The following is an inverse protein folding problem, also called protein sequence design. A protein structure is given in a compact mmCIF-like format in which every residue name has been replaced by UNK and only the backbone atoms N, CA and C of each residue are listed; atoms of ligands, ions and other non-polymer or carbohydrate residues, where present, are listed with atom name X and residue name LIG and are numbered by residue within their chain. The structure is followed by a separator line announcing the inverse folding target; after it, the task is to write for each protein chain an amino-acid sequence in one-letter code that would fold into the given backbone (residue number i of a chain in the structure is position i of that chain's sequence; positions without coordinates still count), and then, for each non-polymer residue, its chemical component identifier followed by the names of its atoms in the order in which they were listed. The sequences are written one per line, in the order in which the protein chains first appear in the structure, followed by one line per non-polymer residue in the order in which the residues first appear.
data_IF_959703857347
#
_entry.id   IF_959703857347
#
_cell.length_a   1.000
_cell.length_b   1.000
_cell.length_c   1.000
_cell.angle_alpha   90.00
_cell.angle_beta   90.00
_cell.angle_gamma   90.00
#
_symmetry.space_group_name_H-M   'P 1'
#
loop_
_entity.id
_entity.type
_entity.pdbx_description
1 polymer ?
#
# COMPACT_ATOMS: atom_id res chain seq x y z
N UNK A 1 -1.03 39.03 -0.55
CA UNK A 1 0.49 38.14 -0.37
C UNK A 1 0.18 36.77 -0.73
N UNK A 2 -0.13 36.05 -1.74
CA UNK A 2 0.33 34.37 -1.45
C UNK A 2 1.44 33.75 -1.35
N UNK A 3 1.12 33.14 0.57
CA UNK A 3 2.63 32.55 1.05
C UNK A 3 3.22 31.61 0.07
N UNK A 4 4.37 31.29 -0.45
CA UNK A 4 4.57 30.23 -1.51
C UNK A 4 4.69 29.47 -0.59
N UNK A 5 4.45 27.95 -1.03
CA UNK A 5 5.10 26.73 -0.23
C UNK A 5 6.07 26.97 0.19
N UNK A 6 6.80 26.87 1.16
CA UNK A 6 8.41 26.28 1.21
C UNK A 6 8.42 25.29 0.99
N UNK A 7 9.54 24.64 0.57
CA UNK A 7 9.88 23.31 -0.06
C UNK A 7 10.45 22.99 1.36
N UNK A 8 10.17 21.71 1.80
CA UNK A 8 9.95 21.03 3.06
C UNK A 8 11.51 20.72 3.50
N UNK A 9 12.40 22.19 4.70
CA UNK A 9 13.74 21.81 4.81
C UNK A 9 14.39 20.35 4.55
N UNK A 10 15.13 19.88 4.33
CA UNK A 10 16.30 18.58 4.27
C UNK A 10 16.61 18.17 5.91
N UNK A 11 16.06 17.12 6.38
CA UNK A 11 16.39 17.14 7.52
C UNK A 11 17.65 16.41 7.87
N UNK A 12 18.88 17.16 8.72
CA UNK A 12 20.07 16.56 9.32
C UNK A 12 20.03 15.51 9.94
N UNK A 13 20.73 14.56 8.97
CA UNK A 13 21.09 13.10 9.82
C UNK A 13 20.97 13.38 11.48
N UNK A 14 20.85 12.05 12.29
CA UNK A 14 20.38 12.63 13.51
C UNK A 14 19.09 13.54 14.57
N UNK A 15 18.59 14.05 14.00
CA UNK A 15 17.47 15.12 14.21
C UNK A 15 16.30 14.43 14.26
N UNK A 16 15.52 14.80 15.49
CA UNK A 16 14.08 13.95 15.27
C UNK A 16 13.28 14.47 14.13
N UNK A 17 12.56 12.88 13.45
CA UNK A 17 11.76 13.34 11.96
C UNK A 17 10.47 13.06 12.17
N UNK A 18 9.77 12.72 14.11
CA UNK A 18 8.74 12.67 14.16
C UNK A 18 7.29 13.34 13.12
N UNK A 19 7.69 14.94 13.07
CA UNK A 19 6.99 15.68 13.01
C UNK A 19 6.88 15.29 11.20
N UNK A 20 7.96 15.16 10.36
CA UNK A 20 7.92 14.83 8.87
C UNK A 20 7.51 13.81 8.90
N UNK A 21 7.93 12.55 9.29
CA UNK A 21 7.20 11.52 9.19
C UNK A 21 5.81 11.17 9.60
N UNK A 22 5.17 12.07 10.53
CA UNK A 22 3.74 11.79 10.99
C UNK A 22 3.38 12.78 9.29
N UNK A 23 3.44 13.54 8.54
CA UNK A 23 3.10 14.26 7.88
C UNK A 23 2.72 13.67 6.29
N UNK A 24 3.82 12.49 6.57
CA UNK A 24 3.62 11.85 5.41
C UNK A 24 3.13 11.03 5.53
N UNK A 25 2.70 9.70 7.10
CA UNK A 25 2.32 9.00 7.10
C UNK A 25 0.47 9.59 6.88
N UNK A 26 0.16 10.88 7.70
CA UNK A 26 -1.07 11.21 7.76
C UNK A 26 -1.71 11.93 6.15
N UNK A 27 -0.81 12.07 5.49
CA UNK A 27 -0.84 12.14 4.15
C UNK A 27 -1.55 11.15 3.25
N UNK A 28 -1.19 9.79 3.62
CA UNK A 28 -1.98 8.43 3.12
C UNK A 28 -3.70 8.84 3.03
N UNK A 29 -4.15 8.35 1.94
CA UNK A 29 -5.60 8.51 1.34
C UNK A 29 -5.83 7.37 2.47
N UNK A 30 -7.09 7.71 3.02
CA UNK A 30 -8.02 6.64 3.98
C UNK A 30 -9.43 6.92 3.82
N UNK A 31 -10.26 5.30 3.70
CA UNK A 31 -11.62 5.87 3.28
C UNK A 31 -12.22 6.58 4.94
N UNK A 32 -13.28 8.04 5.01
CA UNK A 32 -13.68 8.21 5.89
C UNK A 32 -14.45 7.13 7.11
N UNK A 33 -14.95 7.51 7.98
CA UNK A 33 -15.30 6.53 8.91
C UNK A 33 -16.68 6.34 8.76
N UNK A 34 -17.47 7.71 7.48
CA UNK A 34 -18.72 7.12 7.44
C UNK A 34 -19.19 6.57 6.01
N UNK A 35 -17.59 5.64 5.57
CA UNK A 35 -17.47 4.18 4.75
C UNK A 35 -18.64 3.53 4.41
N UNK A 36 -19.82 3.70 3.67
CA UNK A 36 -20.70 2.23 3.52
C UNK A 36 -20.19 1.09 3.07
N UNK A 37 -19.14 1.13 2.62
CA UNK A 37 -18.88 0.11 1.48
C UNK A 37 -18.96 0.38 -0.34
N UNK A 38 -18.64 -0.48 -0.87
CA UNK A 38 -18.79 -1.06 -2.28
C UNK A 38 -18.96 -2.32 -2.53
N UNK A 39 -19.91 -2.70 -3.72
CA UNK A 39 -19.71 -3.78 -4.55
C UNK A 39 -19.06 -3.82 -6.21
N UNK A 40 -19.40 -4.98 -6.51
CA UNK A 40 -19.20 -4.47 -7.91
C UNK A 40 -18.48 -6.34 -8.53
N UNK A 41 -18.42 -6.31 -10.16
CA UNK A 41 -17.50 -7.33 -10.32
C UNK A 41 -16.14 -7.85 -10.37
N UNK A 42 -15.34 -8.51 -10.03
CA UNK A 42 -14.18 -9.07 -9.84
C UNK A 42 -13.44 -10.09 -11.00
N UNK A 43 -12.44 -9.73 -11.76
CA UNK A 43 -11.92 -10.68 -12.67
C UNK A 43 -10.61 -10.70 -11.95
N UNK A 44 -9.90 -11.84 -12.97
CA UNK A 44 -8.75 -12.50 -12.36
C UNK A 44 -8.15 -13.01 -13.47
N UNK A 45 -7.20 -12.72 -13.81
CA UNK A 45 -6.52 -13.53 -15.42
C UNK A 45 -4.91 -13.35 -14.90
N UNK A 46 -4.73 -14.49 -15.46
CA UNK A 46 -3.08 -15.30 -15.46
C UNK A 46 -2.78 -15.75 -16.74
N UNK A 47 -1.97 -15.93 -17.62
CA UNK A 47 -1.70 -16.09 -18.89
C UNK A 47 -3.09 -16.21 -20.04
N UNK A 48 -3.27 -17.52 -20.04
CA UNK A 48 -4.98 -17.72 -20.93
C UNK A 48 -6.14 -17.87 -20.08
N UNK A 49 -5.87 -17.86 -18.54
CA UNK A 49 -6.69 -18.15 -17.44
C UNK A 49 -7.44 -16.58 -17.39
N UNK A 50 -8.96 -17.04 -17.45
CA UNK A 50 -9.83 -15.66 -17.22
C UNK A 50 -10.78 -16.60 -16.12
N UNK A 51 -11.01 -16.00 -14.94
CA UNK A 51 -12.30 -16.05 -14.07
C UNK A 51 -12.62 -14.59 -13.62
N UNK A 52 -14.30 -14.92 -13.04
CA UNK A 52 -15.38 -13.71 -12.57
C UNK A 52 -15.62 -14.27 -11.62
N UNK A 53 -16.17 -13.86 -10.98
CA UNK A 53 -17.07 -13.37 -10.02
C UNK A 53 -17.80 -11.66 -9.47
N UNK A 54 -18.20 -12.11 -8.22
CA UNK A 54 -19.20 -10.76 -7.56
C UNK A 54 -18.11 -10.59 -6.52
N UNK A 55 -18.13 -9.36 -6.13
CA UNK A 55 -17.66 -9.14 -4.58
C UNK A 55 -18.38 -8.16 -4.25
N UNK A 56 -18.25 -7.90 -2.50
CA UNK A 56 -18.74 -6.87 -1.17
C UNK A 56 -17.62 -6.50 -0.55
N UNK A 57 -17.51 -5.18 -0.16
CA UNK A 57 -16.72 -4.68 0.99
C UNK A 57 -17.19 -4.07 1.81
N UNK A 58 -17.79 -4.45 2.90
CA UNK A 58 -18.93 -3.94 4.02
C UNK A 58 -18.23 -2.62 4.55
N UNK A 59 -19.26 -2.23 5.25
CA UNK A 59 -18.51 -0.75 5.80
C UNK A 59 -18.22 -1.38 7.44
N UNK A 60 -17.99 -2.70 7.50
CA UNK A 60 -16.80 -3.08 8.33
C UNK A 60 -15.80 -3.77 7.98
N UNK A 61 -15.45 -3.53 6.87
CA UNK A 61 -14.53 -3.32 5.57
C UNK A 61 -13.66 -4.89 5.49
N UNK A 62 -14.95 -5.51 5.85
CA UNK A 62 -14.79 -7.24 5.16
C UNK A 62 -15.31 -7.80 3.57
N UNK A 63 -14.57 -8.71 2.78
CA UNK A 63 -14.89 -8.34 1.82
C UNK A 63 -15.21 -9.58 1.75
N UNK A 64 -16.30 -10.17 0.74
CA UNK A 64 -16.87 -11.12 0.42
C UNK A 64 -16.71 -11.64 -1.11
N UNK A 65 -16.41 -12.65 -1.12
CA UNK A 65 -16.29 -12.92 -3.06
C UNK A 65 -17.40 -13.95 -3.75
N UNK A 66 -17.83 -14.32 -4.44
CA UNK A 66 -19.18 -15.02 -4.81
C UNK A 66 -18.76 -15.38 -6.17
N UNK A 67 -19.21 -16.63 -6.90
CA UNK A 67 -19.45 -16.86 -8.08
C UNK A 67 -17.63 -17.60 -8.76
N UNK A 68 -16.98 -17.55 -7.70
CA UNK A 68 -15.67 -18.21 -7.92
C UNK A 68 -15.54 -19.42 -7.48
N UNK A 69 -15.33 -20.65 -8.37
CA UNK A 69 -15.18 -22.27 -7.78
C UNK A 69 -13.96 -22.59 -7.54
N UNK A 70 -13.01 -21.80 -7.94
CA UNK A 70 -11.28 -22.13 -8.13
C UNK A 70 -10.83 -21.94 -6.55
N UNK A 71 -10.43 -22.34 -5.08
CA UNK A 71 -10.17 -21.77 -4.06
C UNK A 71 -8.72 -21.21 -4.19
N UNK A 72 -7.68 -21.08 -5.18
CA UNK A 72 -6.65 -20.60 -5.10
C UNK A 72 -7.13 -19.02 -5.62
N UNK A 73 -7.62 -19.27 -6.82
CA UNK A 73 -8.22 -17.90 -7.21
C UNK A 73 -9.63 -17.05 -6.61
N UNK A 74 -10.09 -17.49 -6.14
CA UNK A 74 -11.01 -17.29 -4.76
C UNK A 74 -10.37 -16.25 -4.18
N UNK A 75 -9.30 -16.77 -3.03
CA UNK A 75 -8.60 -16.38 -2.11
C UNK A 75 -7.24 -15.20 -2.49
N UNK A 76 -6.69 -15.39 -4.22
CA UNK A 76 -6.10 -14.56 -4.83
C UNK A 76 -6.90 -12.82 -4.85
N UNK A 77 -8.00 -13.30 -5.34
CA UNK A 77 -8.99 -11.80 -5.35
C UNK A 77 -9.46 -11.15 -3.87
N UNK A 78 -9.99 -12.34 -2.81
CA UNK A 78 -10.36 -12.08 -1.73
C UNK A 78 -8.92 -11.74 -0.71
N UNK A 79 -7.94 -12.10 -1.29
CA UNK A 79 -6.56 -11.18 -0.78
C UNK A 79 -6.38 -9.60 -0.89
N UNK A 80 -6.76 -9.66 -2.63
CA UNK A 80 -6.36 -7.99 -3.03
C UNK A 80 -7.50 -7.11 -2.52
N UNK A 81 -8.71 -7.48 -2.20
CA UNK A 81 -9.16 -6.80 -1.53
C UNK A 81 -9.50 -6.42 -0.27
N UNK A 82 -8.56 -7.83 0.66
CA UNK A 82 -8.39 -7.31 1.94
C UNK A 82 -7.34 -6.48 1.82
N UNK A 83 -6.67 -6.63 1.13
CA UNK A 83 -4.95 -5.55 1.31
C UNK A 83 -5.59 -4.11 1.24
N UNK A 84 -6.39 -4.14 0.42
CA UNK A 84 -6.96 -2.40 -0.17
C UNK A 84 -7.39 -1.90 1.10
N UNK A 85 -8.68 -2.67 1.60
CA UNK A 85 -9.37 -2.61 2.77
C UNK A 85 -8.54 -2.62 4.12
N UNK A 86 -7.58 -2.64 4.36
CA UNK A 86 -6.69 -2.96 5.84
C UNK A 86 -5.43 -1.89 5.66
N UNK A 87 -5.51 -1.19 4.51
CA UNK A 87 -4.17 -0.32 4.31
C UNK A 87 -5.13 1.54 4.19
N UNK A 88 -6.91 1.09 3.95
CA UNK A 88 -7.63 2.54 3.58
C UNK A 88 -8.12 2.36 5.03
N UNK A 89 -8.54 1.31 5.36
CA UNK A 89 -8.68 1.77 7.14
C UNK A 89 -8.11 3.22 7.95
N UNK A 90 -8.73 4.31 8.77
CA UNK A 90 -7.90 5.50 9.73
C UNK A 90 -7.36 4.68 10.47
N UNK A 91 -6.19 4.85 10.53
CA UNK A 91 -5.44 4.99 12.09
C UNK A 91 -4.75 5.93 12.32
N UNK A 92 -4.99 6.83 13.69
CA UNK A 92 -4.35 7.62 13.93
C UNK A 92 -2.59 7.56 14.21
N UNK A 93 -1.55 8.03 14.12
CA UNK A 93 -0.55 8.69 13.82
C UNK A 93 -0.26 7.59 15.66
N UNK A 94 -0.70 8.15 16.60
CA UNK A 94 -0.31 8.02 18.18
C UNK A 94 -0.89 6.22 18.23
N UNK A 95 -1.79 5.62 17.84
CA UNK A 95 -2.60 4.36 18.04
C UNK A 95 -1.52 3.71 17.21
N UNK A 96 -0.45 3.96 15.72
CA UNK A 96 0.14 3.23 15.49
C UNK A 96 1.49 2.82 15.74
N UNK A 97 2.11 4.30 16.24
CA UNK A 97 3.04 5.00 16.20
C UNK A 97 3.92 5.73 17.66
N UNK A 98 2.81 5.24 18.69
CA UNK A 98 3.12 6.17 19.88
C UNK A 98 4.07 5.79 20.83
N UNK A 99 4.65 4.50 20.55
CA UNK A 99 5.48 3.96 21.70
C UNK A 99 6.64 3.40 20.80
N UNK A 100 7.14 4.62 20.12
CA UNK A 100 8.01 4.78 18.83
C UNK A 100 8.83 6.04 18.75
N UNK A 101 10.22 6.56 18.78
CA UNK A 101 10.83 7.22 17.73
C UNK A 101 11.75 7.27 17.04
N UNK A 102 11.54 8.20 16.26
CA UNK A 102 12.22 8.53 14.84
C UNK A 102 13.37 9.61 14.41
N UNK A 103 14.40 9.08 13.85
CA UNK A 103 15.68 9.72 14.05
C UNK A 103 16.19 10.01 12.61
N UNK A 104 15.86 11.03 11.72
CA UNK A 104 16.59 11.24 10.06
C UNK A 104 17.88 10.77 10.54
N UNK A 105 17.90 9.42 8.72
CA UNK A 105 18.86 8.94 8.51
C UNK A 105 19.81 9.82 7.59
N UNK A 106 20.24 9.56 6.44
CA UNK A 106 20.52 10.04 5.09
C UNK A 106 19.36 10.54 4.20
N UNK A 107 20.14 11.30 3.22
CA UNK A 107 18.85 11.73 1.95
C UNK A 107 19.59 11.54 1.09
N UNK A 108 18.65 10.59 -0.04
CA UNK A 108 19.13 10.18 -1.38
C UNK A 108 17.78 10.64 -2.47
N UNK A 109 17.65 9.78 -3.65
CA UNK A 109 16.74 10.26 -4.33
C UNK A 109 15.25 9.77 -3.75
N UNK A 110 15.56 8.54 -3.48
CA UNK A 110 14.11 7.92 -2.82
C UNK A 110 13.43 8.91 -1.36
N UNK A 111 13.94 9.75 -1.27
CA UNK A 111 13.99 10.43 0.46
C UNK A 111 14.79 10.76 1.53
N UNK A 112 14.52 11.04 2.52
CA UNK A 112 15.14 11.29 3.83
C UNK A 112 14.39 9.96 4.58
N UNK A 113 15.82 8.85 4.97
CA UNK A 113 15.66 8.00 5.61
C UNK A 113 14.90 8.60 7.52
N UNK A 114 14.23 7.43 7.62
CA UNK A 114 13.51 7.58 9.35
C UNK A 114 14.00 6.42 9.56
N UNK A 115 14.86 6.60 10.54
CA UNK A 115 15.73 5.73 11.73
C UNK A 115 14.12 5.48 12.90
N UNK A 116 13.63 4.31 12.86
CA UNK A 116 12.80 3.93 13.87
C UNK A 116 13.21 3.07 14.93
N UNK A 117 13.06 3.99 15.58
CA UNK A 117 13.29 2.81 18.11
C UNK A 117 12.16 2.84 18.12
N UNK A 118 12.36 2.41 19.33
CA UNK A 118 11.49 2.27 20.55
C UNK A 118 10.73 0.59 20.08
N UNK A 119 9.32 0.31 20.42
CA UNK A 119 8.59 -0.92 20.06
C UNK A 119 9.09 -1.85 18.80
N UNK A 120 9.58 -0.32 17.71
CA UNK A 120 9.29 -1.49 15.99
C UNK A 120 11.13 -1.02 15.63
N UNK A 121 11.89 -0.96 16.76
CA UNK A 121 13.22 -0.78 16.79
C UNK A 121 13.61 -2.02 15.46
N UNK A 122 14.44 -1.03 14.51
CA UNK A 122 15.32 -1.94 13.06
C UNK A 122 14.11 -1.50 12.01
N UNK A 123 12.98 -1.30 12.36
CA UNK A 123 11.71 -0.29 10.92
C UNK A 123 12.62 0.72 11.04
N UNK A 124 12.64 0.69 9.26
CA UNK A 124 13.02 2.08 8.42
C UNK A 124 12.03 2.50 7.24
N UNK A 125 12.28 3.76 7.01
CA UNK A 125 10.92 4.40 5.96
C UNK A 125 11.81 5.34 5.70
N UNK A 126 12.07 5.86 4.18
CA UNK A 126 12.24 6.67 3.49
C UNK A 126 11.13 7.54 3.25
N UNK A 127 11.02 8.92 3.51
CA UNK A 127 9.63 10.13 3.05
C UNK A 127 10.53 10.90 2.38
N UNK A 128 9.45 11.74 1.59
CA UNK A 128 10.53 13.18 0.49
C UNK A 128 8.43 13.22 -0.13
N UNK A 129 8.15 14.57 0.25
CA UNK A 129 7.01 15.20 -0.77
C UNK A 129 6.12 14.87 0.49
N UNK A 130 5.79 14.94 1.45
CA UNK A 130 4.78 14.38 2.49
C UNK A 130 4.15 12.70 1.93
N UNK A 131 4.43 11.90 1.23
CA UNK A 131 4.69 10.20 0.96
C UNK A 131 5.73 9.42 1.16
N UNK A 132 5.32 8.40 1.85
CA UNK A 132 6.41 7.81 2.62
C UNK A 132 6.70 6.90 1.28
N UNK A 133 8.17 6.44 0.49
CA UNK A 133 8.60 6.40 -0.49
C UNK A 133 9.66 5.24 -0.58
N UNK A 134 9.56 4.74 0.67
CA UNK A 134 10.07 3.31 1.26
C UNK A 134 9.91 2.83 1.99
N UNK A 135 9.12 1.72 2.65
CA UNK A 135 8.91 0.80 4.14
C UNK A 135 9.87 -0.43 4.00
N UNK A 136 10.47 -0.38 5.18
CA UNK A 136 11.15 -1.47 5.37
C UNK A 136 10.72 -2.26 7.08
N UNK A 137 10.17 -3.19 6.66
CA UNK A 137 9.76 -3.38 7.79
C UNK A 137 9.56 -5.19 8.55
N UNK A 138 10.00 -5.15 9.99
CA UNK A 138 10.34 -6.80 10.69
C UNK A 138 8.74 -7.30 10.75
N UNK A 139 8.47 -8.52 9.93
CA UNK A 139 6.52 -9.14 9.87
C UNK A 139 7.05 -10.36 10.10
N UNK A 140 6.53 -11.23 10.65
CA UNK A 140 6.49 -12.61 11.29
C UNK A 140 7.70 -13.34 11.02
N UNK A 141 8.71 -12.30 11.42
CA UNK A 141 9.88 -13.44 10.98
C UNK A 141 10.74 -13.04 9.71
N UNK A 142 10.03 -12.33 9.02
CA UNK A 142 10.14 -11.64 7.34
C UNK A 142 11.21 -10.48 7.31
N UNK A 143 11.79 -9.66 6.69
CA UNK A 143 11.71 -8.25 6.36
C UNK A 143 11.00 -8.09 4.79
N UNK A 144 10.16 -6.87 4.87
CA UNK A 144 9.68 -7.03 3.47
C UNK A 144 10.25 -5.37 3.44
N UNK A 145 10.60 -4.97 2.38
CA UNK A 145 11.02 -3.87 1.39
C UNK A 145 10.23 -3.78 0.23
N UNK A 146 9.58 -2.15 0.65
CA UNK A 146 8.77 -1.69 -0.77
C UNK A 146 9.22 -0.42 -0.78
N UNK A 147 9.26 -0.22 -2.11
CA UNK A 147 9.53 0.93 -2.93
C UNK A 147 8.08 1.65 -3.13
N UNK A 148 8.15 3.08 -2.99
CA UNK A 148 6.75 3.49 -3.71
C UNK A 148 7.35 4.25 -5.14
N UNK A 149 7.39 3.84 -6.30
CA UNK A 149 7.26 4.51 -7.03
C UNK A 149 6.61 5.79 -8.05
N UNK A 150 5.05 6.06 -8.02
CA UNK A 150 4.54 6.67 -7.90
C UNK A 150 3.30 7.02 -7.58
N UNK A 151 2.51 7.67 -7.10
CA UNK A 151 1.23 7.93 -6.57
C UNK A 151 0.31 8.38 -7.83
N UNK A 152 -1.01 8.30 -6.68
CA UNK A 152 -2.32 8.60 -7.78
C UNK A 152 -2.37 10.27 -6.21
N UNK A 153 -2.63 11.38 -7.08
CA UNK A 153 -3.12 12.22 -5.88
C UNK A 153 -4.51 12.09 -5.58
N UNK A 154 -5.20 11.93 -4.71
CA UNK A 154 -6.70 12.48 -4.62
C UNK A 154 -7.44 13.65 -4.19
N UNK A 155 -6.44 14.78 -4.08
CA UNK A 155 -6.73 16.01 -3.13
C UNK A 155 -6.83 15.99 -1.47
N UNK A 156 -7.13 14.56 -0.90
CA UNK A 156 -7.20 14.55 0.06
C UNK A 156 -6.15 13.29 0.43
N UNK A 157 -5.02 13.39 -0.38
CA UNK A 157 -3.85 12.37 0.22
C UNK A 157 -3.72 11.76 -0.84
N UNK A 158 -2.50 10.66 -0.59
CA UNK A 158 -1.86 9.70 -1.93
C UNK A 158 -2.31 8.41 -1.76
N UNK A 159 -2.08 7.70 -2.95
CA UNK A 159 -2.75 6.56 -3.10
C UNK A 159 -1.43 6.03 -3.87
N UNK A 160 -0.12 4.61 -3.51
CA UNK A 160 0.40 4.21 -3.86
C UNK A 160 -0.59 3.67 -5.31
N UNK A 161 0.16 4.15 -6.65
CA UNK A 161 -0.10 3.40 -7.90
C UNK A 161 0.80 3.01 -8.50
N UNK A 162 2.24 3.29 -8.76
CA UNK A 162 3.23 2.16 -8.69
C UNK A 162 4.23 1.61 -7.42
N UNK A 163 4.44 0.50 -7.29
CA UNK A 163 5.17 -0.01 -6.03
C UNK A 163 5.69 -1.21 -6.68
N UNK A 164 7.19 -1.42 -6.03
CA UNK A 164 7.78 -2.75 -5.67
C UNK A 164 7.89 -3.46 -4.13
N UNK A 165 7.55 -4.44 -4.24
CA UNK A 165 8.08 -5.54 -2.93
C UNK A 165 8.71 -6.66 -2.58
N UNK A 166 9.45 -6.59 -2.46
CA UNK A 166 10.67 -7.77 -1.53
C UNK A 166 10.73 -8.64 -0.54
N UNK A 167 10.30 -9.94 0.00
CA UNK A 167 10.28 -10.11 1.31
C UNK A 167 12.00 -11.04 1.32
N UNK A 168 12.42 -10.73 2.52
CA UNK A 168 14.12 -11.12 2.68
C UNK A 168 13.87 -11.78 3.68
N UNK A 169 14.86 -12.64 4.05
CA UNK A 169 15.43 -12.86 5.61
C UNK A 169 16.19 -12.31 6.34
N UNK A 170 15.69 -11.86 7.37
CA UNK A 170 15.83 -10.80 8.33
C UNK A 170 17.34 -10.61 8.93
N UNK A 171 18.11 -12.23 8.85
CA UNK A 171 19.37 -12.23 9.50
C UNK A 171 20.79 -12.35 8.22
N UNK A 172 19.84 -12.96 6.99
CA UNK A 172 21.13 -13.13 5.79
C UNK A 172 20.61 -11.87 4.58
N UNK A 173 19.49 -11.45 4.59
CA UNK A 173 19.20 -10.31 3.88
C UNK A 173 18.81 -11.17 2.15
N UNK A 174 19.07 -12.91 2.61
CA UNK A 174 18.31 -13.40 0.84
C UNK A 174 17.14 -13.10 0.99
N UNK A 175 16.84 -12.91 -0.60
CA UNK A 175 15.41 -12.66 -0.91
C UNK A 175 14.45 -14.10 -0.37
N UNK A 176 13.27 -13.69 -0.23
CA UNK A 176 12.23 -15.03 -0.35
C UNK A 176 11.46 -14.59 -1.16
N UNK A 177 11.60 -15.41 -2.61
CA UNK A 177 10.79 -15.33 -3.18
C UNK A 177 11.13 -13.83 -4.54
N UNK A 178 10.44 -13.96 -5.36
CA UNK A 178 10.92 -12.94 -6.89
C UNK A 178 10.19 -11.28 -6.24
N UNK A 179 11.19 -10.48 -6.67
CA UNK A 179 10.90 -9.13 -6.80
C UNK A 179 9.31 -8.86 -7.04
N UNK A 180 8.36 -8.49 -6.21
CA UNK A 180 6.86 -7.96 -7.28
C UNK A 180 6.98 -7.03 -7.84
N UNK A 181 6.59 -6.36 -8.85
CA UNK A 181 5.74 -4.53 -9.06
C UNK A 181 4.45 -4.85 -9.80
N UNK A 182 3.94 -4.19 -8.79
CA UNK A 182 2.50 -3.74 -8.66
C UNK A 182 2.28 -2.03 -9.51
N UNK A 183 1.14 -2.25 -10.43
CA UNK A 183 0.84 -1.27 -11.04
C UNK A 183 -0.93 -1.15 -10.35
N UNK A 184 -1.49 -0.03 -9.83
CA UNK A 184 -2.64 0.26 -9.47
C UNK A 184 -3.01 0.91 -10.29
N UNK A 185 -4.80 0.89 -10.57
CA UNK A 185 -5.46 1.87 -10.83
C UNK A 185 -6.55 2.06 -9.85
N UNK A 186 -6.87 3.41 -9.43
CA UNK A 186 -7.98 3.62 -8.77
C UNK A 186 -8.70 4.79 -9.10
N UNK A 187 -9.82 4.21 -8.47
CA UNK A 187 -11.35 5.55 -9.27
C UNK A 187 -11.98 5.69 -8.51
N UNK A 188 -12.65 7.17 -8.20
CA UNK A 188 -13.55 7.68 -7.02
C UNK A 188 -15.06 6.79 -7.33
N UNK A 189 -15.69 6.46 -6.33
CA UNK A 189 -16.67 5.35 -6.81
C UNK A 189 -17.74 6.30 -6.80
N UNK A 190 -18.79 6.00 -7.29
CA UNK A 190 -20.05 7.18 -8.74
C UNK A 190 -19.46 8.40 -8.93
N UNK A 191 -17.91 8.46 -9.40
CA UNK A 191 -17.36 9.63 -10.42
C UNK A 191 -16.81 10.56 -9.28
N UNK A 192 -17.47 10.61 -7.73
CA UNK A 192 -17.17 11.71 -6.96
C UNK A 192 -16.88 11.08 -5.49
N UNK A 193 -17.40 9.86 -4.85
CA UNK A 193 -16.89 9.49 -4.26
C UNK A 193 -15.81 8.85 -3.47
N UNK A 194 -15.31 8.12 -2.54
CA UNK A 194 -14.25 7.61 -2.17
C UNK A 194 -13.87 6.57 -3.25
N UNK A 195 -11.76 7.30 -3.29
CA UNK A 195 -11.60 6.00 -4.29
C UNK A 195 -10.82 5.02 -3.67
N UNK A 196 -11.45 4.10 -4.86
CA UNK A 196 -11.48 2.25 -4.70
C UNK A 196 -10.58 2.02 -5.72
N UNK A 197 -9.86 0.90 -5.54
CA UNK A 197 -9.23 -0.27 -6.80
C UNK A 197 -10.43 -0.70 -7.95
N UNK A 198 -9.93 0.01 -9.11
CA UNK A 198 -10.34 -0.52 -10.10
C UNK A 198 -9.27 -1.78 -10.67
N UNK A 199 -8.45 -1.34 -10.63
CA UNK A 199 -7.16 -2.46 -11.55
C UNK A 199 -5.63 -2.54 -10.32
N UNK A 200 -5.32 -3.73 -10.52
CA UNK A 200 -4.13 -4.06 -9.72
C UNK A 200 -3.24 -5.29 -10.90
N UNK A 201 -2.24 -4.61 -11.48
CA UNK A 201 -1.00 -5.69 -12.31
C UNK A 201 -0.29 -6.09 -11.17
N UNK A 202 0.06 -7.15 -11.35
CA UNK A 202 1.04 -8.11 -10.22
C UNK A 202 2.26 -8.60 -10.99
N UNK A 203 3.59 -7.65 -11.32
CA UNK A 203 4.38 -9.02 -11.88
C UNK A 203 5.04 -9.51 -11.10
N UNK A 204 5.86 -11.00 -10.78
CA UNK A 204 6.96 -11.00 -9.91
C UNK A 204 7.74 -12.05 -10.69
N UNK A 205 8.98 -11.13 -10.68
CA UNK A 205 10.26 -11.64 -11.00
C UNK A 205 10.44 -13.52 -10.94
N UNK A 206 11.55 -13.98 -11.73
CA UNK A 206 11.64 -15.37 -11.15
C UNK A 206 12.70 -15.78 -10.11
N UNK A 207 12.50 -16.51 -9.25
CA UNK A 207 13.21 -16.47 -8.30
C UNK A 207 13.82 -18.10 -7.61
N UNK A 208 14.83 -18.32 -7.75
CA UNK A 208 15.21 -20.00 -7.87
C UNK A 208 13.95 -20.75 -8.51
N UNK A 209 13.69 -21.58 -8.26
CA UNK A 209 12.39 -22.42 -8.86
C UNK A 209 11.15 -22.20 -9.64
N UNK A 210 11.38 -20.68 -8.69
CA UNK A 210 10.12 -20.22 -9.07
C UNK A 210 9.79 -19.68 -10.36
N UNK A 211 8.95 -19.43 -11.10
CA UNK A 211 9.07 -19.26 -12.15
C UNK A 211 8.13 -17.45 -12.16
N UNK A 212 9.02 -16.74 -13.12
CA UNK A 212 8.15 -15.19 -13.73
C UNK A 212 6.71 -15.42 -13.70
N UNK A 213 5.94 -14.45 -12.96
CA UNK A 213 4.11 -14.69 -12.80
C UNK A 213 3.87 -13.23 -13.27
N UNK A 214 2.74 -13.01 -14.00
CA UNK A 214 1.70 -12.00 -13.85
C UNK A 214 0.53 -12.38 -13.52
N UNK A 215 0.00 -11.46 -12.65
CA UNK A 215 -1.82 -11.95 -12.90
C UNK A 215 -2.12 -10.13 -12.76
N UNK A 216 -3.63 -10.31 -13.45
CA UNK A 216 -4.20 -9.04 -13.74
C UNK A 216 -5.59 -8.98 -12.89
N UNK A 217 -5.88 -8.24 -11.94
CA UNK A 217 -7.56 -8.43 -11.08
C UNK A 217 -7.71 -6.67 -11.54
N UNK A 218 -9.37 -7.12 -11.97
CA UNK A 218 -10.21 -6.11 -12.08
C UNK A 218 -11.31 -6.14 -11.53
N UNK A 219 -11.65 -4.69 -11.08
CA UNK A 219 -12.92 -4.70 -9.98
C UNK A 219 -13.92 -3.48 -11.17
N UNK A 220 -14.74 -4.16 -11.57
CA UNK A 220 -15.57 -3.34 -12.34
C UNK A 220 -16.85 -3.31 -11.97
N UNK A 221 -17.96 -2.52 -12.74
CA UNK A 221 -19.51 -2.40 -12.28
C UNK A 221 -19.75 -1.91 -10.75
N UNK A 222 -18.46 -1.03 -10.14
CA UNK A 222 -18.08 -0.38 -8.62
C UNK A 222 -19.44 0.45 -8.27
N UNK A 223 -19.98 -0.23 -7.62
CA UNK A 223 -21.49 0.74 -6.94
C UNK A 223 -21.12 0.96 -5.43
N UNK A 224 -21.71 1.95 -5.03
CA UNK A 224 -21.72 1.87 -3.43
C UNK A 224 -22.59 1.41 -2.51
N UNK A 225 -22.91 0.45 -1.77
CA UNK A 225 -23.89 -0.19 -0.54
C UNK A 225 -24.54 0.82 0.43
N UNK A 226 -24.60 2.19 0.18
CA UNK A 226 -24.98 3.35 0.70
C UNK A 226 -25.79 4.37 -0.33
#
# INVERSE_FOLDING_TARGET
MTATPQAPALLAPGCDATAAFRAAYENRYTWQSDFGGYRGRCIWEQGDRRVEGTFEVGADLKASVEGIADPDVHKAIASQLWEVAIHRVRRSFEQVHGDNSFTAGDTDAVGTEVIVGGKNAGDRYRIKDNVVTMVHRHIHGTVVTIFTESVTDTGSGYLSRGYTSQYADPATGAARGGLSRFSDRFVPLGGSGPWVLSERIVETEACADTPAGLQVFRFEALEPLG
#
